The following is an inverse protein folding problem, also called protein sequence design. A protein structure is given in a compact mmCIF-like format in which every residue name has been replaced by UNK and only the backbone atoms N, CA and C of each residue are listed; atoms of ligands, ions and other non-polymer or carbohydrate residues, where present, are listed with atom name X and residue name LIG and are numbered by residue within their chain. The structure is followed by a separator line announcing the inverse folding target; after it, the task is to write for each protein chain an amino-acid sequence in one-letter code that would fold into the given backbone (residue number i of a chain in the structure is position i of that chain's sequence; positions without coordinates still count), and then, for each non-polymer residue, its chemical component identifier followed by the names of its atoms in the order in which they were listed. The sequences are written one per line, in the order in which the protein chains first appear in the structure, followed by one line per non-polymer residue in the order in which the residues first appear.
data_IF_768475731388
#
_entry.id   IF_768475731388
#
_cell.length_a   1.000
_cell.length_b   1.000
_cell.length_c   1.000
_cell.angle_alpha   90.00
_cell.angle_beta   90.00
_cell.angle_gamma   90.00
#
_symmetry.space_group_name_H-M   'P 1'
#
loop_
_entity.id
_entity.type
_entity.pdbx_description
1 polymer ?
#
# COMPACT_ATOMS: atom_id res chain seq x y z
N UNK A 1 -8.49 -0.08 5.11
CA UNK A 1 -9.07 0.55 4.16
C UNK A 1 -9.70 2.20 3.77
N UNK A 2 -10.33 2.71 4.72
CA UNK A 2 -10.52 4.29 4.51
C UNK A 2 -8.92 5.05 4.55
N UNK A 3 -8.01 4.41 5.48
CA UNK A 3 -6.95 5.36 5.48
C UNK A 3 -6.59 5.22 3.51
N UNK A 4 -6.02 4.17 2.96
CA UNK A 4 -5.61 3.83 2.31
C UNK A 4 -6.47 4.73 0.75
N UNK A 5 -7.63 5.07 0.76
CA UNK A 5 -8.50 6.10 0.04
C UNK A 5 -7.96 7.22 0.34
N UNK A 6 -7.81 7.77 1.60
CA UNK A 6 -7.41 9.22 1.95
C UNK A 6 -5.96 9.67 1.36
N UNK A 7 -5.21 8.24 1.15
CA UNK A 7 -4.15 9.02 0.70
C UNK A 7 -3.85 8.91 -0.71
N UNK A 8 -4.81 8.12 -1.03
CA UNK A 8 -5.13 8.17 -2.93
C UNK A 8 -5.63 9.40 -3.07
N UNK A 9 -6.96 10.15 -2.49
CA UNK A 9 -7.15 11.07 -2.78
C UNK A 9 -6.31 12.49 -2.10
N UNK A 10 -5.81 12.21 -1.40
CA UNK A 10 -4.82 13.62 -0.78
C UNK A 10 -3.52 13.49 -1.88
N UNK A 11 -2.73 12.23 -2.84
CA UNK A 11 -2.36 12.18 -3.83
C UNK A 11 -2.90 13.20 -5.06
N UNK A 12 -3.94 12.33 -5.31
CA UNK A 12 -4.91 13.50 -6.32
C UNK A 12 -5.27 14.69 -6.42
N UNK A 13 -5.30 15.71 -5.17
CA UNK A 13 -5.39 16.84 -4.75
C UNK A 13 -4.14 17.07 -4.35
N UNK A 14 -3.09 16.72 -4.93
CA UNK A 14 -1.91 17.35 -4.20
C UNK A 14 -1.45 18.73 -5.01
N UNK A 15 -1.81 19.01 -5.73
CA UNK A 15 -1.53 20.23 -6.23
C UNK A 15 -2.48 21.73 -5.41
N UNK A 16 -3.48 20.93 -4.64
CA UNK A 16 -3.91 21.67 -3.95
C UNK A 16 -3.82 22.23 -2.55
N UNK A 17 -2.69 21.23 -2.22
CA UNK A 17 -2.14 21.15 -1.29
C UNK A 17 -0.81 21.94 -0.89
N UNK A 18 0.17 22.51 0.39
CA UNK A 18 0.72 22.96 0.36
C UNK A 18 1.99 21.81 0.70
N UNK A 19 2.66 20.77 -0.27
CA UNK A 19 2.82 19.68 0.68
C UNK A 19 5.07 19.57 0.07
N UNK A 20 5.16 19.58 1.90
CA UNK A 20 7.36 19.47 1.78
C UNK A 20 6.96 18.66 0.37
N UNK A 21 8.77 18.60 -0.33
CA UNK A 21 9.04 17.48 -0.90
C UNK A 21 8.85 16.27 -0.43
N UNK A 22 9.37 16.29 0.49
CA UNK A 22 9.46 14.74 2.00
C UNK A 22 8.05 14.35 2.06
N UNK A 23 7.08 15.23 1.89
CA UNK A 23 5.61 14.56 2.11
C UNK A 23 5.13 14.22 0.85
N UNK A 24 5.61 14.71 -0.40
CA UNK A 24 5.17 14.20 -1.43
C UNK A 24 5.61 12.88 -1.69
N UNK A 25 6.94 12.95 -1.82
CA UNK A 25 7.53 11.64 -1.91
C UNK A 25 6.60 10.23 -1.07
N UNK A 26 7.05 10.86 0.70
CA UNK A 26 5.88 9.65 1.35
C UNK A 26 4.99 9.29 0.42
N UNK A 27 3.48 10.10 0.71
CA UNK A 27 2.50 10.08 -0.34
C UNK A 27 2.40 9.33 -1.22
N UNK A 28 3.67 9.75 -2.13
CA UNK A 28 3.88 8.78 -3.77
C UNK A 28 4.49 7.41 -3.16
N UNK A 29 5.17 6.78 -2.43
CA UNK A 29 5.35 5.89 -2.08
C UNK A 29 4.23 4.88 -1.64
N UNK A 30 3.39 5.80 -0.70
CA UNK A 30 2.66 4.36 0.03
C UNK A 30 1.02 4.83 -1.11
N UNK A 31 1.17 5.58 -2.13
CA UNK A 31 -0.14 5.09 -2.74
C UNK A 31 0.62 4.23 -4.02
N UNK A 32 1.75 3.96 -4.52
CA UNK A 32 2.21 2.92 -5.64
C UNK A 32 1.74 1.79 -4.65
N UNK A 33 2.36 1.37 -3.15
CA UNK A 33 2.26 0.71 -2.58
C UNK A 33 0.66 0.00 -2.58
N UNK A 34 -0.57 1.13 -2.34
CA UNK A 34 -1.51 0.63 -2.35
C UNK A 34 -2.15 0.16 -3.78
N UNK A 35 -1.48 0.91 -4.59
CA UNK A 35 -2.24 0.21 -5.96
C UNK A 35 -1.42 -1.37 -6.47
N UNK A 36 0.00 -1.42 -6.14
CA UNK A 36 0.48 -2.55 -6.56
C UNK A 36 0.35 -3.85 -5.48
N UNK A 37 -0.37 -3.52 -4.33
CA UNK A 37 -0.49 -4.51 -3.46
C UNK A 37 -2.12 -4.70 -2.65
N UNK A 38 -2.12 -3.33 -2.14
CA UNK A 38 -3.35 -3.19 -1.01
C UNK A 38 -4.61 -3.27 -2.13
N UNK A 39 -4.71 -2.84 -3.26
CA UNK A 39 -5.77 -2.82 -3.94
C UNK A 39 -6.25 -4.36 -4.60
N UNK A 40 -5.67 -5.08 -4.80
CA UNK A 40 -5.38 -6.70 -4.66
C UNK A 40 -6.24 -7.54 -3.66
N UNK A 41 -5.61 -7.37 -2.45
CA UNK A 41 -6.16 -8.10 -1.23
C UNK A 41 -7.57 -6.97 -1.22
N UNK A 42 -7.95 -5.76 -1.37
CA UNK A 42 -9.17 -5.00 -0.84
C UNK A 42 -10.45 -5.73 -1.76
N UNK A 43 -10.70 -5.98 -3.00
CA UNK A 43 -11.17 -6.16 -3.85
C UNK A 43 -11.64 -7.51 -3.18
N UNK A 44 -10.59 -8.59 -2.69
CA UNK A 44 -10.89 -9.62 -2.26
C UNK A 44 -11.27 -9.90 -0.89
N UNK A 45 -11.43 -8.97 0.11
CA UNK A 45 -11.53 -9.21 1.32
C UNK A 45 -13.02 -9.31 1.56
N UNK A 46 -14.07 -9.47 0.74
CA UNK A 46 -15.12 -9.47 1.42
C UNK A 46 -15.43 -11.06 1.36
N UNK A 47 -14.57 -11.59 0.39
CA UNK A 47 -14.76 -13.03 0.26
C UNK A 47 -13.91 -13.89 1.75
N UNK A 48 -14.62 -14.31 2.70
CA UNK A 48 -14.30 -14.74 3.70
C UNK A 48 -13.28 -16.64 3.52
N UNK A 49 -13.93 -17.15 3.15
CA UNK A 49 -13.40 -18.02 2.77
C UNK A 49 -11.83 -18.37 2.27
N UNK A 50 -11.17 -16.98 1.35
CA UNK A 50 -10.34 -17.02 0.89
C UNK A 50 -9.11 -16.28 1.78
N UNK A 51 -9.98 -15.62 2.67
CA UNK A 51 -8.76 -14.65 3.74
C UNK A 51 -7.72 -15.45 4.00
N UNK A 52 -7.23 -16.66 4.80
CA UNK A 52 -5.95 -17.16 4.57
C UNK A 52 -4.79 -17.61 3.72
N UNK A 53 -5.47 -18.07 2.35
CA UNK A 53 -5.15 -17.85 0.91
C UNK A 53 -4.27 -16.24 0.69
N UNK A 54 -5.29 -15.70 0.81
CA UNK A 54 -5.13 -13.81 0.69
C UNK A 54 -4.00 -13.69 1.55
N UNK A 55 -4.30 -14.27 3.00
CA UNK A 55 -2.95 -13.20 4.03
C UNK A 55 -1.46 -13.52 3.30
N UNK A 56 -1.22 -15.21 3.00
CA UNK A 56 -0.65 -15.96 2.50
C UNK A 56 0.01 -14.86 1.19
N UNK A 57 -0.83 -15.03 0.52
CA UNK A 57 -0.15 -14.53 -0.79
C UNK A 57 -0.08 -12.96 -1.04
N UNK A 58 -0.93 -12.40 0.43
CA UNK A 58 -0.02 -10.89 0.31
C UNK A 58 0.61 -10.92 0.84
N UNK A 59 1.36 -11.65 1.62
CA UNK A 59 2.97 -11.75 2.16
C UNK A 59 3.85 -12.34 1.02
N UNK A 60 3.46 -12.83 0.48
CA UNK A 60 4.57 -13.65 -0.95
C UNK A 60 4.89 -12.00 -1.66
N UNK A 61 3.63 -11.60 -1.96
CA UNK A 61 3.61 -10.35 -2.69
C UNK A 61 4.47 -9.17 -1.90
N UNK A 62 4.61 -9.08 -0.71
CA UNK A 62 5.13 -8.28 -0.15
C UNK A 62 6.38 -8.78 -0.01
N UNK A 63 7.28 -9.95 -0.15
CA UNK A 63 8.48 -10.08 0.20
C UNK A 63 9.00 -9.98 -1.15
N UNK A 64 8.49 -10.30 -2.60
CA UNK A 64 8.47 -10.06 -3.90
C UNK A 64 8.27 -8.25 -3.88
N UNK A 65 7.84 -7.45 -3.23
CA UNK A 65 7.80 -5.98 -3.51
C UNK A 65 8.97 -5.13 -3.01
N UNK A 66 10.20 -6.36 -2.21
CA UNK A 66 11.63 -5.63 -1.89
C UNK A 66 12.02 -5.25 -2.66
N UNK A 67 11.73 -5.53 -4.37
CA UNK A 67 12.38 -5.35 -5.86
C UNK A 67 12.11 -4.05 -5.97
N UNK A 68 10.70 -3.29 -5.51
CA UNK A 68 10.34 -2.06 -5.66
C UNK A 68 10.78 -0.81 -4.45
N UNK A 69 10.34 -1.37 -3.38
CA UNK A 69 10.70 -0.57 -2.52
C UNK A 69 11.32 -1.42 -0.92
N UNK A 70 13.13 -1.77 -1.00
CA UNK A 70 13.43 -2.66 -0.68
C UNK A 70 13.04 -2.31 1.32
N UNK A 71 13.48 -0.90 1.35
CA UNK A 71 13.55 -0.01 2.98
C UNK A 71 11.51 -0.62 3.59
N UNK A 72 10.60 0.12 2.43
CA UNK A 72 9.12 0.24 2.75
C UNK A 72 9.21 -1.46 3.20
N UNK A 73 9.24 -2.67 2.50
CA UNK A 73 8.64 -3.88 2.52
C UNK A 73 9.57 -4.46 3.79
N UNK A 74 10.90 -4.09 4.01
CA UNK A 74 11.12 -4.66 5.48
C UNK A 74 10.58 -3.74 6.81
N UNK A 75 10.22 -2.75 6.95
CA UNK A 75 9.39 -2.24 7.69
C UNK A 75 8.62 -2.66 7.72
N UNK A 76 7.39 -3.03 6.56
CA UNK A 76 6.46 -3.62 7.00
C UNK A 76 6.46 -5.08 7.47
N UNK A 77 7.17 -6.00 7.04
CA UNK A 77 7.51 -7.52 7.14
C UNK A 77 8.17 -7.49 8.78
N UNK A 78 8.97 -6.08 9.09
CA UNK A 78 9.06 -6.33 10.80
C UNK A 78 7.86 -6.16 11.19
N UNK A 79 6.64 -5.55 11.14
CA UNK A 79 6.00 -5.12 11.78
C UNK A 79 3.96 -5.82 11.56
N UNK A 80 4.11 -6.69 10.52
CA UNK A 80 3.26 -7.97 10.44
C UNK A 80 3.41 -9.05 11.47
#
# INVERSE_FOLDING_TARGET
MSKAIYSLKMFIFREDFILTKKEYNSISSICIFIINLYVKAWFNAPIAAFSPYQDLEFLKNLYEYKNVDEELSKTLLKNS
#
